data_IF_458252939864
#
_entry.id   IF_458252939864
#
_cell.length_a   1.000
_cell.length_b   1.000
_cell.length_c   1.000
_cell.angle_alpha   90.00
_cell.angle_beta   90.00
_cell.angle_gamma   90.00
#
_symmetry.space_group_name_H-M   'P 1'
#
loop_
_entity.id
_entity.type
_entity.pdbx_description
1 polymer ?
#
# COMPACT_ATOMS: atom_id res chain seq x y z
N UNK A 1 12.71 9.64 11.90
CA UNK A 1 12.15 10.18 10.74
C UNK A 1 13.19 9.89 9.77
N UNK A 2 12.90 9.05 8.40
CA UNK A 2 14.45 8.60 7.74
C UNK A 2 14.74 9.82 6.79
N UNK A 3 15.93 10.02 5.62
CA UNK A 3 16.30 10.89 4.82
C UNK A 3 15.09 11.04 3.69
N UNK A 4 14.74 9.52 3.50
CA UNK A 4 14.27 9.25 2.21
C UNK A 4 12.43 9.92 2.21
N UNK A 5 11.90 9.77 3.84
CA UNK A 5 10.60 10.43 4.26
C UNK A 5 10.66 12.03 3.89
N UNK A 6 11.83 12.53 4.83
CA UNK A 6 12.06 14.00 4.46
C UNK A 6 11.87 14.65 3.16
N UNK A 7 12.74 14.10 2.52
CA UNK A 7 12.90 14.56 0.69
C UNK A 7 11.34 14.45 0.14
N UNK A 8 10.94 13.12 0.32
CA UNK A 8 9.38 12.91 0.02
C UNK A 8 8.46 14.20 0.36
N UNK A 9 8.66 14.43 1.70
CA UNK A 9 7.56 15.33 2.09
C UNK A 9 7.78 16.89 1.54
N UNK A 10 9.30 16.94 0.87
CA UNK A 10 9.68 18.13 0.48
C UNK A 10 8.97 18.37 -1.37
N UNK A 11 9.10 16.97 -1.79
CA UNK A 11 8.46 16.54 -3.28
C UNK A 11 6.80 17.12 -3.13
N UNK A 12 6.55 16.62 -2.07
CA UNK A 12 4.95 17.32 -2.16
C UNK A 12 4.42 18.13 -1.89
N UNK A 13 5.50 19.27 -1.29
CA UNK A 13 4.86 20.41 -1.03
C UNK A 13 5.04 21.34 -2.08
N UNK A 14 6.46 21.00 -2.97
CA UNK A 14 6.44 21.57 -4.06
C UNK A 14 5.45 21.03 -4.98
N UNK A 15 4.89 20.23 -5.58
CA UNK A 15 3.87 19.40 -6.38
C UNK A 15 2.55 20.19 -5.85
N UNK A 16 2.22 20.21 -4.75
CA UNK A 16 0.69 20.94 -3.91
C UNK A 16 0.77 22.62 -4.41
N UNK A 17 2.03 23.02 -4.25
CA UNK A 17 2.53 24.47 -4.47
C UNK A 17 2.15 24.59 -6.11
N UNK A 18 2.35 24.33 -7.08
CA UNK A 18 2.53 23.67 -8.44
C UNK A 18 0.82 23.52 -8.86
N UNK A 19 0.12 23.26 -8.61
CA UNK A 19 -1.17 22.55 -8.53
C UNK A 19 -2.13 23.52 -8.31
N UNK A 20 -2.03 23.82 -6.96
CA UNK A 20 -2.72 24.87 -6.83
C UNK A 20 -2.64 26.21 -7.23
N UNK A 21 -1.38 26.90 -8.00
CA UNK A 21 -0.75 28.22 -8.58
C UNK A 21 -0.77 28.06 -9.87
N UNK A 22 -1.03 27.34 -10.87
CA UNK A 22 -1.35 27.39 -11.99
C UNK A 22 -2.55 27.42 -12.54
N UNK A 23 -2.71 28.24 -13.30
CA UNK A 23 -4.36 28.18 -13.96
C UNK A 23 -4.54 27.62 -14.84
N UNK A 24 -3.46 26.85 -15.42
CA UNK A 24 -4.04 25.07 -16.43
C UNK A 24 -4.46 23.90 -15.26
N UNK A 25 -4.02 24.08 -13.73
CA UNK A 25 -4.50 23.02 -13.37
C UNK A 25 -5.79 23.84 -12.36
N UNK A 26 -5.52 23.70 -10.61
CA UNK A 26 -6.37 24.60 -10.31
C UNK A 26 -6.08 25.68 -9.66
N UNK A 27 -5.56 26.39 -10.40
CA UNK A 27 -5.47 27.80 -9.60
C UNK A 27 -6.80 28.93 -10.32
N UNK A 28 -7.34 28.49 -10.83
CA UNK A 28 -8.89 29.17 -11.34
C UNK A 28 -9.52 28.18 -11.12
N UNK A 29 -9.58 27.43 -10.21
CA UNK A 29 -10.51 26.23 -9.96
C UNK A 29 -11.44 26.49 -8.19
N UNK A 30 -12.40 25.79 -8.14
CA UNK A 30 -13.35 25.63 -6.49
C UNK A 30 -12.11 24.49 -6.07
N UNK A 31 -11.37 23.34 -6.53
CA UNK A 31 -10.79 23.34 -5.63
C UNK A 31 -9.43 23.48 -5.52
N UNK A 32 -8.82 23.13 -4.51
CA UNK A 32 -7.70 22.33 -3.96
C UNK A 32 -7.08 21.24 -3.12
N UNK A 33 -5.99 21.22 -3.30
CA UNK A 33 -5.11 20.30 -2.63
C UNK A 33 -4.30 21.02 -1.14
N UNK A 34 -4.16 19.65 -0.47
CA UNK A 34 -3.80 20.43 0.86
C UNK A 34 -2.88 19.47 1.35
N UNK A 35 -1.84 19.54 1.57
CA UNK A 35 -0.98 18.70 2.54
C UNK A 35 -1.13 19.08 3.51
N UNK A 36 -1.49 17.69 4.54
CA UNK A 36 -1.42 17.29 5.66
C UNK A 36 -0.60 16.11 5.87
N UNK A 37 0.39 16.73 7.11
CA UNK A 37 1.31 15.92 7.41
C UNK A 37 1.54 15.51 8.89
N UNK A 38 0.97 14.47 9.44
CA UNK A 38 0.25 13.10 10.56
C UNK A 38 1.57 12.21 10.58
N UNK A 39 1.83 12.48 12.37
CA UNK A 39 2.65 11.87 12.91
C UNK A 39 2.06 10.39 13.02
N UNK A 40 1.86 9.30 12.01
CA UNK A 40 0.90 7.84 12.16
C UNK A 40 1.85 7.10 12.51
N UNK A 41 1.85 5.93 13.13
CA UNK A 41 2.42 4.68 13.02
C UNK A 41 1.99 3.81 12.21
N UNK A 42 2.78 2.69 11.92
CA UNK A 42 1.50 1.81 10.80
C UNK A 42 0.68 0.77 11.79
N UNK A 43 -0.25 1.23 12.79
CA UNK A 43 -1.22 0.69 13.39
C UNK A 43 -2.44 1.06 12.90
N UNK A 44 -3.13 -0.05 12.51
CA UNK A 44 -4.36 -0.01 12.12
C UNK A 44 -5.61 0.69 12.83
N UNK A 45 -5.54 0.54 13.86
CA UNK A 45 -6.68 1.27 14.84
C UNK A 45 -6.09 2.94 14.65
N UNK A 46 -4.58 3.12 14.86
CA UNK A 46 -4.17 4.77 15.08
C UNK A 46 -4.80 5.19 13.85
N UNK A 47 -4.26 4.74 12.36
CA UNK A 47 -4.86 5.51 11.28
C UNK A 47 -5.93 5.60 10.82
N UNK A 48 -6.82 4.32 11.41
CA UNK A 48 -8.37 4.38 11.05
C UNK A 48 -9.27 5.79 11.99
N UNK A 49 -8.52 5.93 12.85
CA UNK A 49 -9.00 6.88 14.34
C UNK A 49 -9.11 7.49 13.45
N UNK A 50 -7.59 8.36 13.07
CA UNK A 50 -7.28 9.60 12.60
C UNK A 50 -8.69 10.18 11.13
N UNK A 51 -8.53 9.22 10.12
CA UNK A 51 -8.92 9.55 8.86
C UNK A 51 -10.20 9.60 9.39
N UNK A 52 -10.98 8.75 9.96
CA UNK A 52 -12.28 9.10 10.97
C UNK A 52 -12.41 10.58 10.96
N UNK A 53 -11.65 10.87 12.11
CA UNK A 53 -11.56 12.22 12.34
C UNK A 53 -11.25 13.43 11.40
N UNK A 54 -10.31 12.98 10.60
CA UNK A 54 -10.43 13.48 8.82
C UNK A 54 -11.35 13.78 8.29
N UNK A 55 -12.25 12.94 8.47
CA UNK A 55 -13.64 13.08 7.35
C UNK A 55 -14.92 13.92 8.12
N UNK A 56 -14.84 13.44 9.41
CA UNK A 56 -16.05 13.98 10.43
C UNK A 56 -15.91 15.89 11.26
N UNK A 57 -14.10 16.16 11.25
CA UNK A 57 -14.28 17.38 12.14
C UNK A 57 -14.03 17.89 10.55
N UNK A 58 -14.77 19.22 9.97
CA UNK A 58 -14.29 19.88 8.80
C UNK A 58 -15.03 21.16 9.39
N UNK A 59 -13.33 22.14 9.90
CA UNK A 59 -13.64 23.44 10.33
C UNK A 59 -13.97 24.20 9.70
N UNK A 60 -13.91 24.27 8.33
CA UNK A 60 -14.62 25.00 7.37
C UNK A 60 -15.62 24.99 6.72
N UNK A 61 -16.53 24.00 6.58
CA UNK A 61 -17.80 23.05 5.79
C UNK A 61 -16.79 22.62 4.62
N UNK A 62 -15.81 22.58 4.17
CA UNK A 62 -15.23 21.95 2.89
C UNK A 62 -15.72 20.79 2.34
N UNK A 63 -15.83 20.33 1.30
CA UNK A 63 -16.24 18.94 0.53
C UNK A 63 -15.11 18.10 0.76
N UNK A 64 -14.83 16.75 0.79
CA UNK A 64 -13.45 16.53 0.86
C UNK A 64 -13.91 15.41 -0.25
N UNK A 65 -13.42 15.30 -1.90
CA UNK A 65 -13.86 14.79 -3.23
C UNK A 65 -12.71 13.61 -2.82
N UNK A 66 -11.67 13.43 -1.74
CA UNK A 66 -10.50 12.36 -2.47
C UNK A 66 -9.20 13.02 -1.50
N UNK A 67 -8.47 11.64 -1.32
CA UNK A 67 -7.43 11.65 -0.40
C UNK A 67 -6.14 11.51 -1.15
N UNK A 68 -4.88 12.05 -1.05
CA UNK A 68 -3.54 11.18 -1.44
C UNK A 68 -3.19 10.52 0.05
N UNK A 69 -3.37 9.66 0.34
CA UNK A 69 -2.29 8.50 1.58
C UNK A 69 -1.78 7.67 1.30
N UNK A 70 -0.32 8.00 1.59
CA UNK A 70 1.14 7.89 1.84
C UNK A 70 1.07 7.19 3.32
N UNK A 71 0.56 5.62 3.31
CA UNK A 71 0.67 4.68 4.57
C UNK A 71 0.59 3.60 4.53
N UNK A 72 1.09 2.50 5.41
CA UNK A 72 1.42 1.73 5.50
C UNK A 72 0.64 0.40 4.99
N UNK A 73 0.81 -0.41 4.42
CA UNK A 73 -0.34 -1.34 3.34
C UNK A 73 -1.28 -2.34 4.49
N UNK A 74 -0.41 -2.63 5.69
CA UNK A 74 -1.32 -3.47 6.36
C UNK A 74 -2.28 -2.40 7.29
N UNK A 75 -1.87 -1.15 7.49
CA UNK A 75 -2.59 -0.12 8.48
C UNK A 75 -3.67 0.44 7.79
N UNK A 76 -3.84 0.33 6.03
CA UNK A 76 -4.40 1.18 5.36
C UNK A 76 -6.25 0.35 5.07
N UNK A 77 -6.06 -0.86 4.92
CA UNK A 77 -7.09 -1.62 4.39
C UNK A 77 -8.64 -1.13 5.23
N UNK A 78 -8.62 -0.99 6.33
CA UNK A 78 -10.05 -0.52 6.64
C UNK A 78 -10.52 1.17 6.79
N UNK A 79 -8.91 2.01 6.28
CA UNK A 79 -9.20 3.41 5.77
C UNK A 79 -9.83 3.27 4.11
N UNK A 80 -9.25 2.34 3.69
CA UNK A 80 -10.30 2.43 2.04
C UNK A 80 -11.17 1.93 1.93
N UNK A 81 -11.43 0.92 2.76
CA UNK A 81 -12.82 0.05 3.19
C UNK A 81 -13.92 1.72 3.73
N UNK A 82 -13.61 2.31 4.66
CA UNK A 82 -14.30 3.33 5.16
C UNK A 82 -14.69 4.23 4.13
N UNK A 83 -13.39 4.77 3.21
CA UNK A 83 -13.56 5.44 2.24
C UNK A 83 -14.39 5.17 1.23
N UNK A 84 -14.35 3.97 0.97
CA UNK A 84 -15.49 3.42 0.09
C UNK A 84 -16.65 3.62 0.08
N UNK A 85 -17.39 3.32 1.19
CA UNK A 85 -18.49 3.41 2.37
C UNK A 85 -18.84 4.62 1.64
N UNK A 86 -18.18 5.62 2.39
CA UNK A 86 -18.55 7.10 2.14
C UNK A 86 -18.02 7.68 1.14
N UNK A 87 -17.67 7.07 -0.42
CA UNK A 87 -17.47 7.42 -1.90
C UNK A 87 -16.34 8.79 -2.05
N UNK A 88 -15.15 8.74 -0.95
CA UNK A 88 -14.07 9.27 -0.61
C UNK A 88 -13.18 8.51 -1.67
N UNK A 89 -12.25 9.39 -3.22
CA UNK A 89 -11.37 8.68 -3.34
C UNK A 89 -10.20 8.32 -2.74
N UNK A 90 -9.64 7.47 -2.96
CA UNK A 90 -8.19 7.41 -2.33
C UNK A 90 -7.11 6.93 -3.40
N UNK A 91 -6.15 7.87 -3.37
CA UNK A 91 -4.90 7.39 -3.91
C UNK A 91 -3.82 7.35 -3.26
N UNK A 92 -3.30 5.93 -3.08
CA UNK A 92 -2.28 5.38 -2.59
C UNK A 92 -0.56 5.51 -3.38
N UNK A 93 0.20 5.87 -3.19
CA UNK A 93 1.55 5.95 -3.69
C UNK A 93 2.34 4.80 -3.04
N UNK A 94 2.24 4.71 -1.73
CA UNK A 94 2.67 3.19 -1.12
C UNK A 94 2.12 2.08 -1.23
N UNK A 95 0.78 1.82 -1.31
CA UNK A 95 0.42 0.49 -1.12
C UNK A 95 0.73 -0.55 -2.65
N UNK A 96 1.58 -1.47 -2.22
CA UNK A 96 1.43 -2.21 -3.24
C UNK A 96 0.74 -4.23 -3.12
N UNK A 97 0.08 -3.92 -1.85
CA UNK A 97 -0.53 -5.17 -1.50
C UNK A 97 -1.21 -5.87 -2.79
N UNK A 98 -1.30 -6.99 -2.91
CA UNK A 98 -2.07 -7.24 -3.61
C UNK A 98 -3.74 -7.30 -3.15
N UNK A 99 -3.96 -7.75 -2.21
CA UNK A 99 -5.38 -7.33 -1.44
C UNK A 99 -6.09 -6.16 -2.53
N UNK A 100 -5.71 -5.56 -2.99
CA UNK A 100 -6.31 -4.31 -3.58
C UNK A 100 -6.12 -4.24 -5.37
N UNK A 101 -6.11 -5.55 -5.48
CA UNK A 101 -6.48 -5.92 -7.24
C UNK A 101 -7.81 -6.26 -7.83
N UNK A 102 -8.54 -6.97 -6.65
CA UNK A 102 -10.30 -7.04 -6.75
C UNK A 102 -10.76 -5.41 -6.80
N UNK A 103 -10.60 -4.64 -7.67
CA UNK A 103 -11.28 -3.27 -7.83
C UNK A 103 -12.72 -3.54 -7.97
N UNK A 104 -13.47 -4.41 -7.96
CA UNK A 104 -14.70 -4.44 -7.36
C UNK A 104 -15.30 -4.29 -6.14
N UNK A 105 -14.70 -4.68 -5.12
CA UNK A 105 -14.37 -4.28 -3.57
C UNK A 105 -14.09 -2.69 -2.97
N UNK A 106 -13.22 -2.52 -4.47
CA UNK A 106 -12.98 -1.18 -3.76
C UNK A 106 -12.69 0.02 -5.17
N UNK A 107 -14.08 0.53 -5.59
CA UNK A 107 -14.50 1.41 -6.50
C UNK A 107 -13.80 2.65 -6.33
N UNK A 108 -13.49 3.31 -5.33
CA UNK A 108 -13.34 4.53 -4.86
C UNK A 108 -11.35 4.43 -4.69
N UNK A 109 -10.85 3.35 -4.53
CA UNK A 109 -9.53 3.18 -4.47
C UNK A 109 -8.24 3.41 -5.66
N UNK A 110 -7.46 3.68 -5.75
CA UNK A 110 -6.48 3.98 -7.30
C UNK A 110 -4.89 4.09 -6.27
N UNK A 111 -4.21 3.57 -6.95
CA UNK A 111 -2.97 3.55 -6.62
C UNK A 111 -1.54 4.17 -7.71
N UNK A 112 -0.79 4.62 -7.36
CA UNK A 112 0.53 5.02 -8.89
C UNK A 112 1.47 3.79 -8.38
N UNK A 113 1.53 3.37 -7.09
CA UNK A 113 2.75 2.09 -7.09
C UNK A 113 2.21 0.60 -7.78
N UNK A 114 2.57 -0.01 -8.58
CA UNK A 114 2.41 -1.46 -9.07
C UNK A 114 2.04 -2.33 -7.91
N UNK A 115 1.22 -3.24 -7.87
CA UNK A 115 1.26 -4.41 -7.43
C UNK A 115 2.67 -5.62 -6.82
N UNK A 116 2.98 -5.42 -5.71
CA UNK A 116 3.66 -6.58 -5.43
C UNK A 116 3.33 -7.46 -5.85
N UNK A 117 2.64 -7.96 -6.63
CA UNK A 117 1.43 -9.30 -7.18
C UNK A 117 2.78 -9.70 -8.35
N UNK A 118 3.19 -8.57 -9.03
CA UNK A 118 4.30 -8.56 -10.54
C UNK A 118 5.67 -9.79 -9.70
N UNK A 119 6.09 -9.53 -8.63
CA UNK A 119 6.90 -10.54 -8.21
C UNK A 119 6.98 -11.80 -8.32
N UNK A 120 5.54 -12.43 -7.88
CA UNK A 120 5.59 -13.64 -8.00
C UNK A 120 5.70 -14.47 -9.16
N UNK A 121 5.15 -13.68 -10.56
CA UNK A 121 5.86 -13.56 -11.72
C UNK A 121 7.32 -13.80 -11.78
N UNK A 122 8.06 -13.03 -11.71
CA UNK A 122 9.19 -12.60 -11.71
C UNK A 122 10.33 -14.23 -11.12
N UNK A 123 9.51 -14.58 -9.66
CA UNK A 123 9.91 -15.56 -8.82
C UNK A 123 9.64 -16.81 -9.66
N UNK A 124 8.15 -16.78 -10.05
CA UNK A 124 8.04 -18.03 -11.03
C UNK A 124 8.89 -18.30 -12.32
N UNK A 125 9.41 -17.27 -13.16
CA UNK A 125 10.47 -17.95 -14.36
C UNK A 125 11.61 -17.88 -13.81
N UNK A 126 12.00 -17.32 -12.78
CA UNK A 126 13.36 -17.71 -12.26
C UNK A 126 13.70 -19.23 -12.12
N UNK A 127 12.07 -19.67 -11.18
CA UNK A 127 12.41 -20.88 -10.57
C UNK A 127 12.78 -22.00 -11.55
N UNK A 128 11.96 -21.40 -12.52
CA UNK A 128 11.57 -22.48 -13.90
C UNK A 128 13.12 -22.22 -14.70
N UNK A 129 13.87 -21.37 -14.88
CA UNK A 129 14.91 -21.52 -15.74
C UNK A 129 15.57 -22.38 -14.86
N UNK A 130 16.01 -22.05 -13.30
CA UNK A 130 16.95 -22.87 -12.25
C UNK A 130 16.22 -24.25 -11.99
N UNK A 131 15.42 -24.92 -13.05
CA UNK A 131 14.82 -26.24 -12.45
C UNK A 131 14.16 -26.53 -11.29
N UNK A 132 13.68 -25.01 -10.46
CA UNK A 132 13.62 -25.48 -8.93
C UNK A 132 12.00 -25.82 -9.12
N UNK A 133 11.48 -26.86 -8.70
CA UNK A 133 10.30 -27.43 -8.59
C UNK A 133 9.38 -27.79 -7.12
N UNK A 134 10.17 -27.56 -6.19
CA UNK A 134 9.42 -27.18 -4.87
C UNK A 134 10.38 -26.26 -4.59
N UNK A 135 9.74 -25.53 -3.75
CA UNK A 135 9.79 -24.29 -2.53
C UNK A 135 9.73 -23.85 -1.41
N UNK A 136 9.91 -23.45 -0.59
CA UNK A 136 9.32 -23.18 1.33
C UNK A 136 9.54 -21.88 1.09
N UNK A 137 8.36 -21.16 1.45
CA UNK A 137 8.21 -19.57 1.32
C UNK A 137 8.09 -19.32 3.31
N UNK A 138 8.91 -18.22 3.15
CA UNK A 138 9.06 -17.51 4.72
C UNK A 138 8.63 -15.97 4.14
N UNK A 139 7.28 -15.39 4.73
CA UNK A 139 6.62 -14.46 4.47
C UNK A 139 6.14 -14.03 5.98
N UNK A 140 6.01 -12.82 5.77
CA UNK A 140 5.28 -11.62 7.05
C UNK A 140 3.58 -12.11 6.28
N UNK A 141 2.95 -12.28 7.41
CA UNK A 141 1.49 -12.50 6.81
C UNK A 141 0.87 -10.86 5.99
N UNK A 142 1.44 -10.53 4.90
CA UNK A 142 1.63 -9.57 4.48
C UNK A 142 0.62 -9.61 3.08
N UNK A 143 -0.15 -9.34 2.47
CA UNK A 143 -0.70 -9.59 1.03
C UNK A 143 -0.29 -9.47 -0.20
N UNK A 144 1.05 -9.19 0.13
CA UNK A 144 1.92 -9.51 -1.42
C UNK A 144 2.07 -10.65 -2.03
N UNK A 145 1.82 -11.64 -1.38
CA UNK A 145 2.16 -13.19 -2.00
C UNK A 145 1.18 -13.70 -2.38
N UNK A 146 1.24 -14.13 -3.82
CA UNK A 146 0.08 -14.97 -4.63
C UNK A 146 0.59 -15.94 -4.86
N UNK A 147 0.12 -17.08 -4.05
CA UNK A 147 0.29 -18.48 -3.31
C UNK A 147 0.26 -19.17 -4.97
N UNK A 148 -1.13 -19.25 -6.05
CA UNK A 148 -1.98 -19.19 -7.08
C UNK A 148 -1.36 -19.09 -8.28
N UNK A 149 -0.31 -18.23 -8.28
CA UNK A 149 0.43 -17.71 -9.18
C UNK A 149 1.94 -18.81 -9.48
N UNK A 150 2.51 -19.81 -8.52
CA UNK A 150 3.37 -20.65 -8.25
C UNK A 150 3.03 -21.74 -8.70
N UNK A 151 1.55 -21.97 -8.43
CA UNK A 151 1.11 -23.34 -8.61
C UNK A 151 1.14 -23.93 -10.27
N UNK A 152 0.35 -22.46 -10.90
CA UNK A 152 0.10 -22.07 -12.53
C UNK A 152 1.52 -22.02 -13.14
N UNK A 153 2.63 -22.36 -12.74
CA UNK A 153 4.13 -22.74 -13.32
C UNK A 153 4.57 -24.23 -13.07
N UNK A 154 3.60 -25.11 -12.36
CA UNK A 154 4.27 -25.99 -11.86
C UNK A 154 5.48 -26.33 -10.97
N UNK A 155 5.22 -25.48 -9.77
CA UNK A 155 5.99 -24.87 -8.62
C UNK A 155 5.32 -25.53 -7.20
N UNK A 156 6.01 -26.47 -6.77
CA UNK A 156 5.25 -26.85 -5.62
C UNK A 156 5.47 -25.78 -5.05
N UNK A 157 4.31 -25.40 -3.90
CA UNK A 157 4.68 -24.78 -2.64
C UNK A 157 4.82 -25.85 -1.37
N UNK A 158 6.42 -26.64 -0.87
CA UNK A 158 5.81 -27.21 0.18
C UNK A 158 4.96 -27.22 1.29
N UNK A 159 6.16 -25.57 1.75
CA UNK A 159 5.26 -24.88 3.05
C UNK A 159 5.25 -23.58 2.58
N UNK A 160 4.37 -22.84 3.31
CA UNK A 160 4.01 -21.02 3.40
C UNK A 160 4.15 -20.52 5.05
N UNK A 161 5.03 -20.23 5.44
CA UNK A 161 5.69 -20.23 6.72
C UNK A 161 5.44 -18.49 6.62
N UNK A 162 4.04 -17.92 7.70
CA UNK A 162 3.88 -16.72 8.53
C UNK A 162 5.13 -16.43 9.24
N UNK A 163 6.20 -15.66 9.22
CA UNK A 163 6.57 -15.10 10.46
C UNK A 163 6.50 -13.89 10.39
N UNK A 164 6.58 -13.14 11.88
CA UNK A 164 7.14 -11.83 12.27
C UNK A 164 8.02 -11.42 11.51
N UNK A 165 8.29 -10.09 10.84
CA UNK A 165 9.86 -9.55 10.37
C UNK A 165 11.09 -9.84 10.76
N UNK A 166 11.10 -9.70 12.49
CA UNK A 166 12.11 -9.61 13.02
C UNK A 166 12.68 -11.10 12.73
N UNK A 167 12.01 -12.04 12.31
CA UNK A 167 11.97 -13.31 12.81
C UNK A 167 12.40 -13.90 10.87
N UNK A 168 12.26 -13.12 10.61
CA UNK A 168 13.03 -13.32 8.71
C UNK A 168 14.36 -13.41 8.56
N UNK A 169 14.79 -13.93 9.42
CA UNK A 169 16.65 -14.18 8.94
C UNK A 169 17.03 -15.62 9.02
N UNK A 170 18.04 -15.76 7.95
CA UNK A 170 18.42 -17.09 7.40
C UNK A 170 18.53 -18.03 8.43
N UNK A 171 19.47 -17.70 9.64
CA UNK A 171 19.31 -18.70 10.98
C UNK A 171 17.87 -18.91 11.73
N UNK A 172 16.48 -18.49 11.32
CA UNK A 172 15.63 -19.19 11.79
C UNK A 172 15.22 -20.05 10.59
N UNK A 173 15.18 -19.49 9.59
CA UNK A 173 14.68 -20.43 8.43
C UNK A 173 15.32 -21.96 8.40
N UNK A 174 17.13 -22.30 8.30
CA UNK A 174 17.84 -22.84 9.03
C UNK A 174 17.02 -23.91 9.84
N UNK A 175 16.31 -23.35 11.05
CA UNK A 175 16.53 -24.21 11.86
C UNK A 175 14.76 -24.90 11.83
N UNK A 176 14.22 -24.27 11.10
CA UNK A 176 12.87 -24.76 10.01
C UNK A 176 12.96 -25.78 9.46
N UNK A 177 13.79 -25.68 8.81
CA UNK A 177 13.90 -26.83 7.37
C UNK A 177 14.96 -27.78 7.52
N UNK A 178 15.98 -28.27 8.73
CA UNK A 178 16.56 -29.13 8.61
C UNK A 178 16.60 -29.58 10.80
#
# INVERSE_FOLDING_TARGET
>A
MTRAQLNGIGDAFHAVDQLNGDEAYLGNSEFAIKLQIRNLTCSQNVVLNDFFNFLTVNPNNESILGVVLALCPDAIEATVRLANLRRVLVISPTVESASFLWQKHYKFFFRTIPSAYTASFIFSRLFQEWQWKRVAIFRKDDNYFYREGFMAYNITLVDDFEVKEAALTYAIAQKVLL
#
